data_IF_850513185386
#
_entry.id   IF_850513185386
#
_cell.length_a   1.000
_cell.length_b   1.000
_cell.length_c   1.000
_cell.angle_alpha   90.00
_cell.angle_beta   90.00
_cell.angle_gamma   90.00
#
_symmetry.space_group_name_H-M   'P 1'
#
loop_
_entity.id
_entity.type
_entity.pdbx_description
1 polymer ?
#
# COMPACT_ATOMS: atom_id res chain seq x y z
N UNK A 1 -5.71 -10.98 2.48
CA UNK A 1 -6.32 -10.20 3.99
C UNK A 1 -5.70 -9.07 4.41
N UNK A 2 -5.92 -8.32 4.92
CA UNK A 2 -5.36 -6.57 4.79
C UNK A 2 -5.15 -7.08 6.24
N UNK A 3 -3.88 -6.11 6.41
CA UNK A 3 -3.22 -6.21 7.55
C UNK A 3 -2.54 -5.03 8.03
N UNK A 4 -2.67 -3.96 9.40
CA UNK A 4 -2.15 -3.26 10.01
C UNK A 4 -0.77 -2.58 9.36
N UNK A 5 -0.44 -1.58 8.92
CA UNK A 5 0.46 -1.12 8.20
C UNK A 5 1.55 -1.47 9.51
N UNK A 6 1.19 -1.01 10.99
CA UNK A 6 2.10 -1.23 12.00
C UNK A 6 1.69 -2.81 12.33
N UNK A 7 1.65 -3.76 11.84
CA UNK A 7 1.94 -4.72 11.95
C UNK A 7 2.97 -5.53 11.91
N UNK A 8 3.96 -5.68 12.98
CA UNK A 8 4.92 -6.01 13.08
C UNK A 8 5.28 -7.72 12.12
N UNK A 9 4.73 -8.26 12.00
CA UNK A 9 4.66 -9.57 11.08
C UNK A 9 4.34 -9.14 9.66
N UNK A 10 3.62 -8.09 9.13
CA UNK A 10 3.58 -7.54 7.49
C UNK A 10 4.78 -7.76 6.74
N UNK A 11 5.79 -7.37 6.82
CA UNK A 11 6.65 -8.33 6.08
C UNK A 11 7.29 -8.87 6.06
N UNK A 12 7.30 -9.65 6.86
CA UNK A 12 7.75 -11.74 6.81
C UNK A 12 6.40 -12.04 5.81
N UNK A 13 4.87 -11.56 6.15
CA UNK A 13 3.83 -12.22 5.60
C UNK A 13 3.81 -12.10 4.21
N UNK A 14 4.42 -10.63 3.60
CA UNK A 14 4.68 -10.10 2.35
C UNK A 14 5.89 -11.19 1.53
N UNK A 15 7.04 -11.33 2.61
CA UNK A 15 8.23 -12.09 1.69
C UNK A 15 7.87 -13.54 1.38
N UNK A 16 6.74 -14.31 2.52
CA UNK A 16 6.36 -15.67 2.36
C UNK A 16 5.46 -15.44 1.46
N UNK A 17 4.75 -14.78 0.58
CA UNK A 17 3.22 -14.78 -0.36
C UNK A 17 4.18 -15.58 -1.58
N UNK A 18 3.04 -16.52 -2.16
CA UNK A 18 3.61 -16.76 -3.47
C UNK A 18 3.96 -16.23 -4.37
N UNK A 19 4.59 -15.81 -5.17
CA UNK A 19 4.27 -14.81 -6.23
C UNK A 19 4.84 -15.33 -7.60
N UNK A 20 3.99 -15.23 -8.66
CA UNK A 20 4.21 -15.38 -9.55
C UNK A 20 5.61 -16.11 -10.33
N UNK A 21 6.23 -14.47 -9.69
CA UNK A 21 7.74 -14.70 -10.12
C UNK A 21 9.01 -15.51 -8.60
N UNK A 22 7.90 -16.13 -8.09
CA UNK A 22 8.46 -17.05 -6.75
C UNK A 22 9.62 -16.11 -5.88
N UNK A 23 9.76 -14.79 -6.07
CA UNK A 23 10.18 -13.77 -4.97
C UNK A 23 9.40 -12.70 -4.91
N UNK A 24 9.49 -12.14 -3.77
CA UNK A 24 8.51 -10.33 -3.48
C UNK A 24 9.54 -9.62 -4.59
N UNK A 25 9.14 -8.21 -5.05
CA UNK A 25 9.73 -7.45 -5.36
C UNK A 25 10.37 -6.81 -4.42
N UNK A 26 11.93 -6.71 -4.63
CA UNK A 26 12.67 -5.80 -3.34
C UNK A 26 11.63 -4.63 -3.24
N UNK A 27 11.81 -3.68 -4.19
CA UNK A 27 11.19 -2.17 -3.79
C UNK A 27 9.76 -2.38 -3.68
N UNK A 28 9.33 -3.18 -3.30
CA UNK A 28 7.49 -3.54 -2.67
C UNK A 28 8.28 -3.63 -1.25
N UNK A 29 9.31 -4.58 -0.94
CA UNK A 29 9.55 -4.45 0.41
C UNK A 29 10.64 -3.77 1.34
N UNK A 30 11.33 -2.97 0.28
CA UNK A 30 12.08 -1.50 1.00
C UNK A 30 11.03 -0.81 1.27
N UNK A 31 10.08 -0.76 0.36
CA UNK A 31 8.96 0.37 0.31
C UNK A 31 8.16 -0.04 1.81
N UNK A 32 7.74 -1.13 2.21
CA UNK A 32 6.78 -1.30 3.30
C UNK A 32 7.47 -1.40 4.08
N UNK A 33 9.21 -1.95 4.34
CA UNK A 33 10.04 -1.05 5.35
C UNK A 33 9.65 0.47 5.84
N UNK A 34 9.86 1.23 4.54
CA UNK A 34 10.38 2.39 4.88
C UNK A 34 9.04 3.05 5.69
N UNK A 35 7.46 2.78 5.02
CA UNK A 35 6.51 3.19 5.25
C UNK A 35 6.32 2.44 6.96
N UNK A 36 6.88 1.00 7.47
CA UNK A 36 6.59 0.81 8.84
C UNK A 36 7.32 1.44 9.85
N UNK A 37 8.66 2.24 9.54
CA UNK A 37 9.40 3.03 10.10
C UNK A 37 9.02 4.53 10.40
N UNK A 38 8.19 5.15 9.15
CA UNK A 38 7.80 6.39 9.37
C UNK A 38 6.62 6.84 10.59
N UNK A 39 6.12 6.34 11.19
CA UNK A 39 4.67 6.46 11.88
C UNK A 39 3.79 7.18 11.57
N UNK A 40 3.40 7.75 12.58
CA UNK A 40 1.92 8.18 12.15
C UNK A 40 0.86 7.97 11.21
N UNK A 41 0.94 6.36 10.59
CA UNK A 41 -0.03 5.45 9.41
C UNK A 41 -0.75 4.91 10.02
N UNK A 42 -1.43 4.95 11.30
CA UNK A 42 -2.56 4.64 12.25
C UNK A 42 -3.77 4.63 11.31
N UNK A 43 -4.48 3.56 11.17
CA UNK A 43 -5.57 3.60 10.16
C UNK A 43 -5.26 2.97 8.72
N UNK A 44 -3.78 2.91 8.33
CA UNK A 44 -3.33 2.25 7.38
C UNK A 44 -3.24 0.58 7.53
N UNK A 45 -3.90 0.31 5.81
CA UNK A 45 -4.08 -1.37 5.56
C UNK A 45 -3.17 -1.28 4.46
N UNK A 46 -2.57 -2.27 4.81
CA UNK A 46 -1.82 -3.06 3.92
C UNK A 46 -2.70 -4.24 3.42
N UNK A 47 -2.71 -4.73 1.97
CA UNK A 47 -2.67 -6.09 1.47
C UNK A 47 -1.78 -6.64 0.21
N UNK A 48 -1.47 -7.40 0.19
CA UNK A 48 -0.38 -7.88 -0.56
C UNK A 48 -1.01 -8.83 -1.18
N UNK A 49 -0.91 -9.16 -2.87
CA UNK A 49 -1.33 -10.05 -3.92
C UNK A 49 -0.82 -9.86 -5.08
N UNK A 50 -0.54 -10.85 -5.97
CA UNK A 50 -0.39 -10.95 -7.25
C UNK A 50 1.01 -9.74 -7.68
N UNK A 51 1.73 -9.61 -6.95
CA UNK A 51 2.86 -8.36 -7.24
C UNK A 51 2.49 -7.32 -7.36
N UNK A 52 1.07 -7.10 -6.71
CA UNK A 52 1.20 -5.61 -6.05
C UNK A 52 1.20 -5.32 -4.39
N UNK A 53 1.24 -3.93 -4.12
CA UNK A 53 1.36 -3.84 -2.64
C UNK A 53 -0.23 -2.77 -2.65
N UNK A 54 -0.82 -2.89 -1.93
CA UNK A 54 -2.14 -2.29 -2.26
C UNK A 54 -2.26 -1.79 -0.91
N UNK A 55 -2.59 -0.05 -0.45
CA UNK A 55 -2.38 0.38 1.17
C UNK A 55 -4.11 0.95 1.04
N UNK A 56 -4.65 1.08 2.01
CA UNK A 56 -6.13 1.78 2.40
C UNK A 56 -5.90 2.58 3.42
N UNK A 57 -7.04 3.33 3.64
CA UNK A 57 -7.22 3.68 4.92
C UNK A 57 -8.19 3.28 5.10
N UNK A 58 -8.89 2.67 6.65
CA UNK A 58 -9.90 2.34 6.83
C UNK A 58 -10.52 2.93 8.51
N UNK A 59 -11.66 3.74 8.46
CA UNK A 59 -12.30 3.82 9.71
C UNK A 59 -12.33 2.22 10.33
N UNK A 60 -12.36 2.56 11.71
CA UNK A 60 -12.06 1.84 12.78
C UNK A 60 -13.08 -0.07 12.56
N UNK A 61 -14.55 0.70 11.54
CA UNK A 61 -15.26 -0.52 11.42
C UNK A 61 -14.79 -1.15 10.01
N UNK A 62 -14.06 -0.89 9.72
CA UNK A 62 -13.22 -2.13 9.20
C UNK A 62 -12.62 -2.05 7.47
N UNK A 63 -12.06 -2.64 6.68
CA UNK A 63 -11.09 -2.31 5.37
C UNK A 63 -12.40 -2.55 4.13
N UNK A 64 -13.25 -3.63 4.39
CA UNK A 64 -14.53 -3.72 3.48
C UNK A 64 -14.88 -2.44 3.02
N UNK A 65 -15.37 -1.15 4.07
CA UNK A 65 -15.77 0.22 3.66
C UNK A 65 -14.67 1.15 2.85
N UNK A 66 -13.42 0.56 2.79
CA UNK A 66 -12.45 1.96 2.35
C UNK A 66 -12.91 1.90 1.02
N UNK A 67 -13.22 3.28 0.86
CA UNK A 67 -13.41 3.98 -0.42
C UNK A 67 -12.08 4.29 -1.11
N UNK A 68 -10.95 4.42 -0.74
CA UNK A 68 -9.61 5.39 -1.16
C UNK A 68 -8.58 4.30 -0.92
N UNK A 69 -7.80 3.78 -2.15
CA UNK A 69 -6.42 2.69 -2.07
C UNK A 69 -5.50 2.89 -3.08
N UNK A 70 -4.53 3.13 -2.44
CA UNK A 70 -3.29 2.85 -3.36
C UNK A 70 -2.38 1.81 -3.98
N UNK A 71 -2.33 1.08 -5.13
CA UNK A 71 -1.83 -0.14 -5.37
C UNK A 71 -0.05 0.21 -5.89
N UNK A 72 0.86 -0.22 -5.54
CA UNK A 72 2.14 0.15 -5.84
C UNK A 72 2.28 -1.18 -6.57
N UNK A 73 2.91 -1.31 -7.55
CA UNK A 73 3.49 -2.38 -8.75
C UNK A 73 4.74 -2.09 -8.76
N UNK A 74 5.48 -3.41 -8.45
CA UNK A 74 6.98 -3.03 -9.00
C UNK A 74 7.86 -2.40 -9.89
N UNK A 75 7.23 -2.11 -11.07
CA UNK A 75 7.22 -1.02 -12.26
C UNK A 75 7.12 0.54 -11.88
N UNK A 76 6.08 1.14 -10.62
CA UNK A 76 5.58 1.95 -10.95
C UNK A 76 4.33 2.31 -9.66
N UNK A 77 3.30 3.14 -9.67
CA UNK A 77 2.24 3.43 -8.36
C UNK A 77 1.00 3.77 -9.48
N UNK A 78 0.25 3.40 -8.86
CA UNK A 78 -0.95 3.44 -9.32
C UNK A 78 -1.83 4.06 -7.85
N UNK A 79 -3.27 4.64 -8.27
CA UNK A 79 -4.15 5.16 -7.54
C UNK A 79 -5.71 4.85 -7.67
N UNK A 80 -6.37 4.50 -6.77
CA UNK A 80 -7.29 3.94 -6.68
C UNK A 80 -8.65 3.99 -5.91
N UNK A 81 -9.67 4.56 -6.30
CA UNK A 81 -10.65 4.53 -5.07
C UNK A 81 -11.69 3.34 -5.27
N UNK A 82 -10.90 2.71 -4.00
CA UNK A 82 -12.03 1.31 -3.51
C UNK A 82 -13.62 1.62 -3.90
N UNK A 83 -14.13 0.98 -4.24
CA UNK A 83 -15.83 1.27 -4.50
C UNK A 83 -16.57 1.44 -5.64
N UNK A 84 -15.39 2.75 -6.42
CA UNK A 84 -15.82 3.19 -7.83
C UNK A 84 -15.16 2.52 -9.46
N UNK A 85 -14.29 0.75 -8.89
CA UNK A 85 -13.59 0.63 -10.16
C UNK A 85 -13.18 1.87 -11.23
N UNK A 86 -13.13 3.24 -11.20
CA UNK A 86 -12.61 3.96 -11.71
C UNK A 86 -11.27 4.69 -11.55
N UNK A 87 -10.04 4.02 -11.67
CA UNK A 87 -9.07 4.24 -11.09
C UNK A 87 -9.31 5.73 -11.95
N UNK A 88 -8.33 7.05 -10.89
CA UNK A 88 -8.73 8.38 -11.90
C UNK A 88 -7.62 8.52 -11.69
N UNK A 89 -6.27 8.37 -11.23
CA UNK A 89 -4.73 8.73 -11.92
C UNK A 89 -3.60 7.48 -11.36
N UNK A 90 -2.70 7.32 -12.38
CA UNK A 90 -1.81 6.35 -12.34
C UNK A 90 -0.21 7.16 -12.28
N UNK A 91 0.94 7.17 -12.23
CA UNK A 91 1.92 7.80 -12.07
C UNK A 91 3.20 6.51 -11.70
N UNK A 92 3.26 6.55 -13.11
CA UNK A 92 4.84 6.43 -13.34
C UNK A 92 6.18 6.47 -12.46
N UNK A 93 6.68 6.25 -12.21
CA UNK A 93 7.45 7.15 -11.17
C UNK A 93 9.27 6.13 -10.71
N UNK A 94 9.96 7.24 -10.55
CA UNK A 94 11.31 6.22 -10.28
C UNK A 94 10.90 5.53 -8.37
N UNK A 95 12.10 4.41 -8.38
CA UNK A 95 11.93 4.15 -6.97
C UNK A 95 12.26 4.98 -6.01
N UNK A 96 13.23 6.22 -5.98
CA UNK A 96 13.53 7.07 -5.06
C UNK A 96 12.56 7.93 -4.95
N UNK A 97 11.45 8.12 -5.78
CA UNK A 97 10.29 9.45 -5.51
C UNK A 97 9.10 8.18 -5.29
N UNK A 98 9.07 6.86 -5.18
CA UNK A 98 8.34 5.72 -4.90
C UNK A 98 7.74 5.85 -3.39
N UNK A 99 8.35 6.04 -2.57
CA UNK A 99 7.95 6.32 -1.12
C UNK A 99 7.50 8.21 -0.79
N UNK A 100 8.28 8.87 -1.17
CA UNK A 100 7.49 10.47 -0.98
C UNK A 100 6.40 10.47 -1.93
N UNK A 101 6.42 9.71 -2.77
CA UNK A 101 4.32 9.56 -3.52
C UNK A 101 3.98 8.68 -2.51
N UNK A 102 4.00 7.75 -2.77
CA UNK A 102 2.97 6.83 -1.66
C UNK A 102 2.74 7.22 0.13
N UNK A 103 3.84 8.18 0.28
CA UNK A 103 3.64 8.63 1.43
C UNK A 103 2.45 10.24 1.45
N UNK A 104 2.83 10.47 0.52
CA UNK A 104 1.70 12.18 0.59
C UNK A 104 0.31 11.59 0.34
N UNK A 105 0.30 10.35 -0.83
CA UNK A 105 -1.00 9.79 -0.63
C UNK A 105 -1.68 9.55 0.53
N UNK A 106 -1.07 8.06 1.25
CA UNK A 106 -1.52 7.66 2.67
C UNK A 106 -2.01 9.35 3.39
N UNK A 107 -0.99 9.95 3.83
CA UNK A 107 -1.36 11.39 4.21
C UNK A 107 -2.39 12.24 3.85
N UNK A 108 -2.84 12.71 2.52
CA UNK A 108 -3.62 12.85 2.07
C UNK A 108 -5.10 11.94 2.49
N UNK A 109 -5.23 11.18 2.04
CA UNK A 109 -6.02 10.03 2.34
C UNK A 109 -6.75 10.11 4.03
N UNK A 110 -5.72 9.91 4.87
CA UNK A 110 -5.61 10.37 6.14
C UNK A 110 -6.05 11.66 6.61
N UNK A 111 -6.03 12.76 5.69
CA UNK A 111 -6.53 13.72 5.93
C UNK A 111 -8.57 14.55 5.58
N UNK A 112 -8.57 12.95 4.67
CA UNK A 112 -9.97 13.37 4.15
C UNK A 112 -10.59 12.36 4.93
N UNK A 113 -10.81 11.68 5.63
CA UNK A 113 -11.45 10.92 6.91
C UNK A 113 -11.85 11.66 8.20
#
# INVERSE_FOLDING_TARGET
>A
MWLPLEERTLVETFRRQPFPSGSPSPVLVCLLERLQRLGGLRGVFAVTGMGQLSLTTAPHHGVQEAHDSVAVFAQGVAYFEAGSRRSTSGRWCREEELLDLVECHLLRLLRHE
#
